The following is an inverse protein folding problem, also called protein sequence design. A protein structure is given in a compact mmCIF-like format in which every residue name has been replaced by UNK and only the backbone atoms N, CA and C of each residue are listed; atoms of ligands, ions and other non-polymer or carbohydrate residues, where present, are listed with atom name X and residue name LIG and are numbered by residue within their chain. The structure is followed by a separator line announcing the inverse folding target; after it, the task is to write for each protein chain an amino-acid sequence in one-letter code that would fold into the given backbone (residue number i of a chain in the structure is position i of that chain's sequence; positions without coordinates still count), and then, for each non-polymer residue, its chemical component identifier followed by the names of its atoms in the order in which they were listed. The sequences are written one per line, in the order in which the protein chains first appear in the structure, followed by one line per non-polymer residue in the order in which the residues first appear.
data_IF_978559971589
#
_entry.id   IF_978559971589
#
_cell.length_a   1.000
_cell.length_b   1.000
_cell.length_c   1.000
_cell.angle_alpha   90.00
_cell.angle_beta   90.00
_cell.angle_gamma   90.00
#
_symmetry.space_group_name_H-M   'P 1'
#
loop_
_entity.id
_entity.type
_entity.pdbx_description
1 polymer ?
#
# COMPACT_ATOMS: atom_id res chain seq x y z
N UNK A 1 -8.24 -3.19 -13.66
CA UNK A 1 -8.25 -1.90 -13.33
C UNK A 1 -9.83 -1.62 -13.40
N UNK A 2 -9.68 -0.63 -15.01
CA UNK A 2 -10.74 -0.37 -15.78
C UNK A 2 -12.49 -0.59 -15.29
N UNK A 3 -12.51 -1.85 -15.54
CA UNK A 3 -13.65 -2.52 -15.02
C UNK A 3 -14.02 -2.29 -13.11
N UNK A 4 -13.12 -2.49 -12.46
CA UNK A 4 -12.98 -1.77 -11.08
C UNK A 4 -13.03 -0.39 -10.75
N UNK A 5 -12.53 0.43 -11.72
CA UNK A 5 -12.60 1.75 -11.51
C UNK A 5 -14.44 1.94 -11.97
N UNK A 6 -14.95 1.31 -13.04
CA UNK A 6 -16.65 1.61 -13.23
C UNK A 6 -17.09 1.35 -11.96
N UNK A 7 -16.84 0.09 -11.36
CA UNK A 7 -17.70 -0.60 -10.05
C UNK A 7 -17.37 0.47 -9.18
N UNK A 8 -16.37 1.06 -8.91
CA UNK A 8 -16.41 1.95 -7.67
C UNK A 8 -16.93 3.40 -7.97
N UNK A 9 -17.50 3.82 -9.32
CA UNK A 9 -17.41 4.81 -9.93
C UNK A 9 -19.25 5.08 -9.40
N UNK A 10 -19.84 3.61 -9.91
CA UNK A 10 -21.34 3.60 -9.64
C UNK A 10 -21.90 3.28 -8.51
N UNK A 11 -20.82 3.23 -7.06
CA UNK A 11 -20.93 2.85 -6.04
C UNK A 11 -20.61 4.33 -5.29
N UNK A 12 -20.16 5.73 -6.10
CA UNK A 12 -19.22 6.43 -5.27
C UNK A 12 -20.00 7.08 -4.26
N UNK A 13 -21.69 7.25 -3.92
CA UNK A 13 -22.11 7.48 -3.09
C UNK A 13 -22.42 7.34 -1.87
N UNK A 14 -22.14 5.51 -1.97
CA UNK A 14 -22.04 4.93 -0.91
C UNK A 14 -20.50 4.44 -0.10
N UNK A 15 -19.70 5.10 -0.56
CA UNK A 15 -18.12 5.33 -0.03
C UNK A 15 -17.55 6.20 0.24
N UNK A 16 -17.87 6.14 2.07
CA UNK A 16 -17.58 7.78 2.11
C UNK A 16 -16.35 8.17 2.10
N UNK A 17 -15.54 7.55 1.30
CA UNK A 17 -13.65 7.67 1.77
C UNK A 17 -12.70 7.90 0.18
N UNK A 18 -12.12 8.12 -0.39
CA UNK A 18 -11.65 8.32 -1.51
C UNK A 18 -10.53 6.63 -1.77
N UNK A 19 -10.85 5.93 -2.95
CA UNK A 19 -10.20 5.07 -3.39
C UNK A 19 -9.25 5.27 -4.34
N UNK A 20 -8.14 4.72 -4.18
CA UNK A 20 -6.94 4.63 -5.15
C UNK A 20 -6.56 3.44 -5.27
N UNK A 21 -6.71 2.93 -7.02
CA UNK A 21 -6.50 1.93 -7.83
C UNK A 21 -5.27 1.75 -7.92
N UNK A 22 -4.13 0.91 -7.83
CA UNK A 22 -2.92 1.10 -8.64
C UNK A 22 -2.53 -0.50 -8.80
N UNK A 23 -1.95 -1.06 -9.92
CA UNK A 23 -1.68 -2.15 -10.51
C UNK A 23 -0.01 -2.51 -9.56
N UNK A 24 0.26 -3.59 -8.97
CA UNK A 24 1.50 -3.91 -8.59
C UNK A 24 2.01 -5.20 -9.34
N UNK A 25 3.06 -4.96 -9.65
CA UNK A 25 3.83 -6.19 -10.25
C UNK A 25 4.81 -6.86 -9.33
N UNK A 26 3.96 -8.05 -9.26
CA UNK A 26 4.28 -9.02 -8.07
C UNK A 26 4.02 -10.05 -8.86
N UNK A 27 5.08 -11.34 -9.19
CA UNK A 27 4.82 -12.84 -9.87
C UNK A 27 3.55 -13.54 -9.46
N UNK A 28 2.64 -13.81 -9.96
CA UNK A 28 1.60 -14.56 -9.41
C UNK A 28 2.15 -15.73 -10.24
N UNK A 29 2.26 -17.06 -8.96
CA UNK A 29 2.54 -18.24 -9.72
C UNK A 29 1.42 -19.16 -10.75
N UNK A 30 0.36 -18.44 -10.56
CA UNK A 30 -0.73 -18.60 -10.98
C UNK A 30 -1.35 -17.89 -12.18
N UNK A 31 -0.48 -18.07 -13.86
CA UNK A 31 -1.49 -17.12 -15.13
C UNK A 31 -2.22 -17.36 -15.38
N UNK A 32 -3.57 -17.18 -14.83
CA UNK A 32 -4.73 -16.70 -15.68
C UNK A 32 -4.97 -15.11 -15.87
N UNK A 33 -5.30 -14.60 -16.77
CA UNK A 33 -5.86 -13.22 -16.82
C UNK A 33 -6.64 -12.60 -15.96
N UNK A 34 -7.33 -13.60 -15.37
CA UNK A 34 -8.87 -13.10 -14.44
C UNK A 34 -8.57 -13.49 -12.96
N UNK A 35 -7.38 -13.77 -12.28
CA UNK A 35 -6.62 -13.64 -11.14
C UNK A 35 -5.87 -13.35 -11.04
N UNK A 36 -6.06 -12.33 -9.72
CA UNK A 36 -5.31 -11.50 -9.22
C UNK A 36 -4.87 -11.23 -7.29
N UNK A 37 -3.87 -11.05 -6.91
CA UNK A 37 -3.71 -10.65 -5.47
C UNK A 37 -3.76 -9.15 -5.38
N UNK A 38 -4.74 -8.65 -3.90
CA UNK A 38 -5.16 -7.55 -3.99
C UNK A 38 -4.61 -7.02 -2.74
N UNK A 39 -4.02 -5.42 -2.78
CA UNK A 39 -3.11 -5.11 -1.65
C UNK A 39 -4.00 -3.73 -1.33
N UNK A 40 -4.38 -4.26 0.25
CA UNK A 40 -5.79 -2.99 0.54
C UNK A 40 -4.86 -2.31 1.58
N UNK A 41 -4.64 -1.02 1.24
CA UNK A 41 -3.96 -0.04 2.20
C UNK A 41 -5.29 0.91 2.50
N UNK A 42 -5.08 2.02 3.83
CA UNK A 42 -3.92 1.57 4.90
C UNK A 42 -3.95 0.29 5.87
N UNK A 43 -5.53 -0.47 5.26
CA UNK A 43 -5.40 -1.91 6.16
C UNK A 43 -4.60 -2.26 6.36
N UNK A 44 -3.61 -2.57 5.38
CA UNK A 44 -2.96 -3.51 5.20
C UNK A 44 -3.38 -5.15 5.47
N UNK A 45 -4.13 -5.02 4.26
CA UNK A 45 -5.10 -6.26 4.00
C UNK A 45 -4.33 -6.96 2.68
N UNK A 46 -4.39 -7.92 2.98
CA UNK A 46 -4.01 -8.57 1.05
C UNK A 46 -5.10 -9.81 0.90
N UNK A 47 -5.88 -9.61 -0.10
CA UNK A 47 -7.01 -11.02 -0.27
C UNK A 47 -6.36 -11.79 -1.72
N UNK A 48 -6.15 -12.82 -1.53
CA UNK A 48 -5.11 -13.83 -2.28
C UNK A 48 -6.36 -14.13 -3.47
N UNK A 49 -6.31 -14.65 -5.05
CA UNK A 49 -6.96 -15.25 -5.99
C UNK A 49 -8.39 -14.49 -6.30
N UNK A 50 -8.00 -13.27 -6.59
CA UNK A 50 -9.41 -12.84 -6.28
C UNK A 50 -9.72 -13.03 -7.83
N UNK A 51 -10.67 -13.45 -8.52
CA UNK A 51 -11.53 -13.59 -9.72
C UNK A 51 -12.19 -12.14 -10.22
N UNK A 52 -11.60 -12.00 -11.78
CA UNK A 52 -12.59 -10.38 -11.87
C UNK A 52 -14.00 -10.68 -11.92
N UNK A 53 -14.83 -11.75 -11.89
CA UNK A 53 -16.04 -12.19 -12.00
C UNK A 53 -16.66 -11.57 -10.31
N UNK A 54 -15.43 -12.36 -9.34
CA UNK A 54 -15.92 -11.68 -7.59
C UNK A 54 -16.35 -10.22 -7.12
N UNK A 55 -15.03 -9.18 -8.28
CA UNK A 55 -15.08 -7.79 -7.92
C UNK A 55 -15.66 -7.60 -7.72
N UNK A 56 -17.20 -7.33 -7.87
CA UNK A 56 -18.47 -6.68 -8.03
C UNK A 56 -18.90 -6.71 -6.15
N UNK A 57 -18.72 -8.66 -5.68
CA UNK A 57 -19.37 -8.65 -4.70
C UNK A 57 -18.37 -8.52 -3.52
N UNK A 58 -17.07 -8.48 -3.66
CA UNK A 58 -15.86 -8.36 -2.95
C UNK A 58 -16.08 -6.84 -2.43
N UNK A 59 -15.72 -5.95 -3.71
CA UNK A 59 -16.03 -4.51 -3.15
C UNK A 59 -17.77 -4.18 -2.50
N UNK A 60 -18.48 -4.74 -3.17
CA UNK A 60 -20.00 -4.02 -2.12
C UNK A 60 -19.53 -4.63 -0.49
N UNK A 61 -19.22 -5.97 -0.74
CA UNK A 61 -18.93 -6.69 1.07
C UNK A 61 -17.93 -5.91 1.24
N UNK A 62 -16.73 -5.19 0.91
CA UNK A 62 -15.61 -4.79 1.58
C UNK A 62 -16.12 -3.28 1.88
N UNK A 63 -16.35 -2.15 1.13
CA UNK A 63 -16.96 -1.04 0.60
C UNK A 63 -17.73 -0.47 1.17
N UNK A 64 -19.51 -1.20 1.19
CA UNK A 64 -20.56 -1.18 1.10
C UNK A 64 -21.46 -1.56 2.28
N UNK A 65 -21.09 -2.86 2.84
CA UNK A 65 -22.25 -3.96 3.65
C UNK A 65 -21.29 -3.87 4.95
N UNK A 66 -19.94 -3.87 5.02
CA UNK A 66 -18.80 -3.88 5.89
C UNK A 66 -18.37 -2.97 6.13
N UNK A 67 -18.48 -1.92 6.46
CA UNK A 67 -17.62 -0.54 6.67
C UNK A 67 -16.63 -1.06 8.16
N UNK A 68 -17.23 -1.92 9.01
CA UNK A 68 -16.32 -2.43 9.75
C UNK A 68 -14.97 -2.71 9.94
N UNK A 69 -14.64 -2.97 8.97
CA UNK A 69 -13.64 -3.76 8.44
C UNK A 69 -12.31 -2.61 7.94
N UNK A 70 -13.31 -1.97 7.11
CA UNK A 70 -12.52 -0.61 6.39
C UNK A 70 -12.41 0.08 7.46
N UNK A 71 -12.74 0.22 8.61
CA UNK A 71 -12.26 1.51 10.01
C UNK A 71 -11.30 1.08 10.81
N UNK A 72 -9.86 2.15 10.18
CA UNK A 72 -9.04 2.53 10.83
C UNK A 72 -9.74 3.82 11.60
N UNK A 73 -10.17 3.60 12.77
CA UNK A 73 -10.20 3.86 13.60
C UNK A 73 -9.58 5.24 14.52
N UNK A 74 -10.65 6.39 14.60
CA UNK A 74 -10.21 7.43 15.34
C UNK A 74 -9.09 7.86 16.12
N UNK A 75 -8.91 8.51 15.67
CA UNK A 75 -7.34 9.79 15.75
C UNK A 75 -6.98 9.19 17.34
N UNK A 76 -7.85 9.19 18.17
CA UNK A 76 -7.23 9.11 19.84
C UNK A 76 -6.50 8.24 20.54
N UNK A 77 -6.38 7.36 19.31
CA UNK A 77 -6.03 5.64 20.23
C UNK A 77 -4.70 5.40 19.73
N UNK A 78 -3.73 5.24 20.77
CA UNK A 78 -2.09 4.42 20.72
C UNK A 78 -2.08 3.27 19.87
N UNK A 79 -0.82 3.06 19.20
CA UNK A 79 -0.74 1.83 17.84
C UNK A 79 -1.07 0.80 19.15
N UNK A 80 -0.57 0.96 20.12
CA UNK A 80 -0.85 -0.89 21.05
C UNK A 80 -2.51 -0.78 21.26
N UNK A 81 -3.14 -0.12 21.15
CA UNK A 81 -4.90 0.24 20.75
C UNK A 81 -5.30 -0.43 19.75
N UNK A 82 -4.58 -0.26 18.75
CA UNK A 82 -4.83 -0.41 17.48
C UNK A 82 -4.79 -2.12 17.27
N UNK A 83 -3.48 -2.14 17.96
CA UNK A 83 -3.36 -4.09 17.81
C UNK A 83 -4.17 -5.14 18.58
N UNK A 84 -4.93 -4.16 19.94
CA UNK A 84 -6.06 -4.91 20.59
C UNK A 84 -7.30 -5.31 20.22
N UNK A 85 -7.25 -4.71 18.67
CA UNK A 85 -9.38 -4.77 18.70
C UNK A 85 -9.45 -6.05 17.40
N UNK A 86 -9.43 -7.09 18.07
CA UNK A 86 -9.88 -8.82 17.27
C UNK A 86 -9.87 -8.51 16.03
N UNK A 87 -9.08 -9.84 15.30
CA UNK A 87 -8.87 -10.04 14.41
C UNK A 87 -10.10 -10.58 13.44
N UNK A 88 -11.13 -10.54 13.61
CA UNK A 88 -12.12 -10.93 12.63
C UNK A 88 -11.46 -10.23 11.07
N UNK A 89 -10.86 -10.80 10.31
CA UNK A 89 -10.92 -11.07 8.62
C UNK A 89 -11.99 -11.29 8.32
N UNK A 90 -12.26 -10.42 6.87
CA UNK A 90 -13.98 -11.15 6.00
C UNK A 90 -13.58 -12.10 5.59
N UNK A 91 -14.73 -13.40 5.69
CA UNK A 91 -14.83 -14.61 4.81
C UNK A 91 -15.10 -14.32 4.09
N UNK A 92 -14.63 -14.16 1.98
CA UNK A 92 -15.14 -14.42 0.99
C UNK A 92 -15.22 -15.56 0.66
N UNK A 93 -15.77 -15.92 -0.40
CA UNK A 93 -15.98 -17.28 -1.04
C UNK A 93 -14.55 -17.98 -1.23
N UNK A 94 -14.76 -19.33 -0.81
CA UNK A 94 -14.02 -20.32 -0.35
C UNK A 94 -12.18 -20.36 -0.91
N UNK A 95 -12.28 -19.63 -2.54
CA UNK A 95 -11.11 -19.52 -3.52
C UNK A 95 -10.54 -18.22 -2.77
N UNK A 96 -11.23 -17.16 -2.07
CA UNK A 96 -10.53 -15.96 -1.69
C UNK A 96 -10.36 -16.02 -0.21
N UNK A 97 -8.61 -16.10 -0.22
CA UNK A 97 -8.03 -15.97 1.39
C UNK A 97 -7.98 -14.62 1.51
N UNK A 98 -8.36 -14.29 2.53
CA UNK A 98 -8.34 -12.82 3.14
C UNK A 98 -6.85 -12.91 4.35
N UNK A 99 -5.90 -12.25 4.26
CA UNK A 99 -4.93 -12.28 5.23
C UNK A 99 -4.43 -10.51 5.80
N UNK A 100 -3.85 -10.80 7.07
CA UNK A 100 -3.68 -9.34 7.42
C UNK A 100 -1.93 -9.15 7.12
N UNK A 101 -1.52 -8.27 6.74
CA UNK A 101 0.01 -7.95 6.84
C UNK A 101 0.18 -7.55 7.54
N UNK A 102 1.68 -7.75 8.15
CA UNK A 102 2.30 -6.77 8.93
C UNK A 102 3.65 -6.40 8.48
N UNK A 103 4.46 -5.50 9.00
CA UNK A 103 5.88 -4.83 9.40
C UNK A 103 5.17 -2.90 8.39
N UNK A 104 6.53 -3.11 7.90
CA UNK A 104 6.62 -1.85 7.05
C UNK A 104 6.36 -2.17 5.31
N UNK A 105 5.05 -1.14 5.34
CA UNK A 105 5.42 -1.48 3.75
C UNK A 105 5.66 -0.18 2.69
N UNK A 106 6.62 -0.22 2.20
CA UNK A 106 7.28 0.67 1.17
C UNK A 106 6.80 0.49 0.04
N UNK A 107 5.82 1.32 -0.84
CA UNK A 107 4.96 1.58 -1.82
C UNK A 107 5.94 2.36 -3.27
N UNK A 108 6.78 2.17 -3.76
CA UNK A 108 7.67 2.60 -5.10
C UNK A 108 6.97 2.94 -6.34
N UNK A 109 6.66 3.83 -7.01
CA UNK A 109 6.11 4.17 -7.80
C UNK A 109 7.34 4.11 -9.06
N UNK A 110 7.06 2.56 -9.81
CA UNK A 110 7.72 2.18 -10.79
C UNK A 110 7.17 2.35 -12.47
N UNK A 111 6.10 3.26 -12.76
CA UNK A 111 5.59 3.37 -14.06
C UNK A 111 5.98 4.13 -14.99
N UNK A 112 6.56 3.89 -15.94
CA UNK A 112 7.55 4.35 -17.00
C UNK A 112 6.99 4.77 -17.98
N UNK A 113 5.45 4.33 -19.42
CA UNK A 113 4.76 4.88 -19.99
C UNK A 113 4.15 6.16 -19.65
N UNK A 114 3.92 6.42 -18.16
CA UNK A 114 3.33 7.46 -17.67
C UNK A 114 4.06 8.96 -17.40
N UNK A 115 5.10 8.21 -16.41
CA UNK A 115 6.21 9.30 -16.13
C UNK A 115 7.41 8.82 -16.25
N UNK A 116 8.43 9.07 -17.47
CA UNK A 116 9.78 8.04 -17.92
C UNK A 116 10.65 8.88 -16.09
N UNK A 117 10.47 9.43 -15.67
CA UNK A 117 11.27 9.93 -14.39
C UNK A 117 10.97 8.82 -13.36
N UNK A 118 9.88 8.51 -12.97
CA UNK A 118 9.85 7.31 -12.25
C UNK A 118 9.65 5.86 -13.41
N UNK A 119 9.62 5.75 -14.05
CA UNK A 119 10.17 4.02 -14.66
C UNK A 119 11.50 4.51 -14.82
N UNK A 120 12.65 5.12 -14.69
CA UNK A 120 13.95 4.95 -14.26
C UNK A 120 14.20 5.09 -12.97
N UNK A 121 13.92 6.12 -11.91
CA UNK A 121 14.22 6.37 -10.78
C UNK A 121 13.06 4.85 -9.60
N UNK A 122 12.32 4.77 -9.65
CA UNK A 122 11.66 3.67 -8.89
C UNK A 122 12.17 2.43 -9.31
N UNK A 123 12.13 1.89 -9.86
CA UNK A 123 13.39 0.50 -9.80
C UNK A 123 14.66 0.59 -9.50
N UNK A 124 15.55 1.54 -9.80
CA UNK A 124 16.84 1.31 -8.90
C UNK A 124 16.76 1.36 -7.34
N UNK A 125 15.39 2.48 -7.13
CA UNK A 125 14.64 2.58 -5.30
C UNK A 125 14.46 1.46 -5.03
N UNK A 126 13.30 0.37 -5.70
CA UNK A 126 13.34 -0.77 -5.32
C UNK A 126 14.58 -1.23 -4.93
N UNK A 127 15.71 -1.85 -5.77
CA UNK A 127 16.87 -2.48 -6.03
C UNK A 127 17.43 -2.24 -4.32
N UNK A 128 17.67 -1.08 -4.62
CA UNK A 128 18.48 -0.05 -2.90
C UNK A 128 17.48 -1.12 -1.71
N UNK A 129 16.19 -0.82 -1.83
CA UNK A 129 15.40 -0.99 -0.54
C UNK A 129 15.70 -2.80 -0.24
N UNK A 130 15.51 -3.33 -1.13
CA UNK A 130 15.88 -4.84 -1.39
C UNK A 130 16.68 -5.41 -0.75
N UNK A 131 17.67 -4.83 -1.23
CA UNK A 131 19.06 -4.64 -0.81
C UNK A 131 19.77 -4.38 0.49
N UNK A 132 19.57 -3.17 0.65
CA UNK A 132 19.08 -2.55 2.38
C UNK A 132 18.79 -3.45 3.59
N UNK A 133 17.26 -3.93 2.88
CA UNK A 133 16.16 -5.35 4.00
C UNK A 133 17.36 -6.23 4.44
N UNK A 134 17.76 -6.92 2.86
CA UNK A 134 18.32 -8.41 2.81
C UNK A 134 19.60 -8.29 3.51
N UNK A 135 20.83 -7.17 3.43
CA UNK A 135 21.67 -7.05 4.38
C UNK A 135 21.53 -6.41 5.38
N UNK A 136 20.24 -6.47 6.46
CA UNK A 136 20.07 -5.71 7.46
C UNK A 136 19.72 -6.62 8.37
N UNK A 137 19.16 -7.81 7.85
CA UNK A 137 18.53 -8.87 7.81
C UNK A 137 16.89 -8.74 8.78
N UNK A 138 16.24 -7.83 7.61
CA UNK A 138 14.86 -7.48 8.02
C UNK A 138 13.74 -7.79 7.36
N UNK A 139 14.01 -8.65 6.56
CA UNK A 139 12.77 -9.32 5.41
C UNK A 139 11.51 -9.52 5.78
N UNK A 140 11.70 -9.87 7.33
CA UNK A 140 10.01 -10.45 8.00
C UNK A 140 9.33 -9.06 8.13
N UNK A 141 9.75 -7.83 8.33
CA UNK A 141 9.59 -6.47 8.76
C UNK A 141 9.45 -5.21 8.14
N UNK A 142 10.25 -5.63 6.97
CA UNK A 142 9.86 -4.69 6.08
C UNK A 142 9.50 -4.95 4.30
N UNK A 143 9.17 -4.75 3.84
CA UNK A 143 8.51 -5.21 2.50
C UNK A 143 8.02 -3.95 1.64
N UNK A 144 8.49 -4.36 0.47
CA UNK A 144 8.39 -3.59 -0.82
C UNK A 144 7.41 -3.56 -2.00
N UNK A 145 6.74 -2.65 -2.37
CA UNK A 145 5.80 -2.87 -3.77
C UNK A 145 6.14 -2.13 -4.72
N UNK A 146 6.43 -2.96 -5.99
CA UNK A 146 5.88 -1.76 -7.25
C UNK A 146 4.71 -1.34 -7.64
N UNK A 147 4.74 -0.14 -7.54
CA UNK A 147 3.53 -0.02 -7.83
C UNK A 147 3.08 0.80 -9.02
N UNK A 148 1.99 1.20 -9.81
CA UNK A 148 1.79 1.84 -10.41
C UNK A 148 1.47 3.37 -10.56
N UNK A 149 1.61 4.55 -11.16
CA UNK A 149 1.36 5.87 -10.67
C UNK A 149 0.16 6.32 -9.50
N UNK A 150 0.72 7.04 -8.60
CA UNK A 150 -0.13 7.11 -7.48
C UNK A 150 -0.72 8.66 -7.72
N UNK A 151 0.18 9.75 -8.50
CA UNK A 151 0.22 11.23 -8.83
C UNK A 151 1.73 12.13 -8.52
N UNK A 152 1.63 13.11 -8.77
CA UNK A 152 2.63 13.83 -8.14
C UNK A 152 4.28 13.53 -8.98
N UNK A 153 4.48 12.99 -10.35
CA UNK A 153 5.57 13.19 -11.31
C UNK A 153 6.38 14.17 -10.77
N UNK A 154 5.67 15.45 -11.16
CA UNK A 154 6.93 16.41 -10.58
C UNK A 154 7.90 16.02 -9.38
N UNK A 155 7.57 15.38 -8.68
CA UNK A 155 8.53 14.25 -7.47
C UNK A 155 9.13 13.17 -7.64
N UNK A 156 9.16 12.65 -8.74
CA UNK A 156 9.66 11.74 -9.12
C UNK A 156 10.93 11.24 -7.72
N UNK A 157 10.67 9.86 -7.82
CA UNK A 157 11.30 8.92 -6.64
C UNK A 157 10.42 9.17 -5.39
N UNK A 158 9.12 8.60 -6.22
CA UNK A 158 7.59 8.68 -5.07
C UNK A 158 7.85 7.61 -4.06
N UNK A 159 7.37 7.81 -2.70
CA UNK A 159 7.93 6.13 -2.39
C UNK A 159 6.36 6.63 -1.01
N UNK A 160 5.35 5.81 -0.82
CA UNK A 160 4.57 5.80 0.39
C UNK A 160 4.79 4.67 1.19
N UNK A 161 4.93 4.80 2.61
CA UNK A 161 5.14 4.24 3.84
C UNK A 161 3.89 3.98 4.58
N UNK A 162 3.41 2.56 4.60
CA UNK A 162 2.47 2.23 5.69
C UNK A 162 2.83 1.35 6.85
N UNK A 163 2.82 1.60 7.79
CA UNK A 163 1.23 2.12 8.21
C UNK A 163 0.48 3.46 8.30
N UNK A 164 1.54 4.07 8.25
CA UNK A 164 1.66 5.88 8.40
C UNK A 164 0.82 6.59 7.29
N UNK A 165 0.95 6.34 5.95
CA UNK A 165 0.23 6.66 4.88
C UNK A 165 0.77 7.42 4.34
N UNK A 166 2.57 7.81 4.96
CA UNK A 166 3.49 8.73 4.76
C UNK A 166 4.16 9.17 3.17
N UNK A 167 3.64 9.65 2.63
CA UNK A 167 4.04 10.27 0.80
C UNK A 167 5.10 11.07 1.06
N UNK A 168 6.15 10.42 0.89
CA UNK A 168 7.60 11.15 0.53
C UNK A 168 7.83 11.33 -1.15
N UNK A 169 8.45 12.70 -1.91
CA UNK A 169 9.21 12.15 -3.14
C UNK A 169 10.20 12.86 -3.24
N UNK A 170 10.79 12.91 -4.62
CA UNK A 170 12.00 12.88 -4.63
C UNK A 170 12.81 12.12 -3.75
N UNK A 171 12.92 11.07 -3.22
CA UNK A 171 13.66 9.87 -2.80
C UNK A 171 14.72 10.01 -3.66
N UNK A 172 15.89 9.26 -3.08
CA UNK A 172 16.74 8.64 -3.86
C UNK A 172 17.46 7.60 -2.77
N UNK A 173 18.38 6.94 -3.59
CA UNK A 173 18.92 5.44 -2.87
C UNK A 173 19.63 5.86 -1.43
N UNK A 174 20.27 7.35 -1.56
CA UNK A 174 21.15 7.65 -0.08
C UNK A 174 19.68 7.85 1.16
N UNK A 175 19.06 8.25 0.76
CA UNK A 175 17.59 7.61 1.59
C UNK A 175 17.38 6.55 2.26
N UNK A 176 17.53 5.86 1.71
CA UNK A 176 16.97 3.92 1.89
C UNK A 176 17.34 4.23 3.22
N UNK A 177 18.73 4.30 3.88
CA UNK A 177 18.81 3.93 5.31
C UNK A 177 18.06 4.56 6.28
N UNK A 178 18.39 5.90 6.25
CA UNK A 178 17.41 6.55 7.52
C UNK A 178 15.72 6.50 6.89
N UNK A 179 15.39 6.05 5.88
CA UNK A 179 13.65 6.04 5.70
C UNK A 179 13.64 4.79 6.79
N UNK A 180 13.98 3.78 6.43
CA UNK A 180 14.02 2.04 6.47
C UNK A 180 13.76 2.51 8.57
N UNK A 181 15.48 3.16 8.71
CA UNK A 181 15.40 2.95 10.45
C UNK A 181 15.13 4.08 11.00
N UNK A 182 13.73 5.17 10.27
CA UNK A 182 12.72 6.22 11.36
C UNK A 182 11.63 5.63 11.44
N UNK A 183 11.38 3.92 11.09
CA UNK A 183 10.34 3.89 10.56
C UNK A 183 10.07 2.60 11.83
N UNK A 184 11.11 1.84 11.40
CA UNK A 184 11.50 0.65 12.12
C UNK A 184 11.80 0.71 13.66
N UNK A 185 12.63 2.33 14.09
CA UNK A 185 12.92 2.28 15.17
C UNK A 185 11.53 3.61 15.85
N UNK A 186 10.69 3.59 15.17
CA UNK A 186 9.72 4.67 15.28
C UNK A 186 10.23 6.09 15.83
N UNK A 187 11.37 6.25 15.56
CA UNK A 187 12.54 7.52 16.22
C UNK A 187 11.84 8.77 15.40
N UNK A 188 11.21 9.88 15.79
CA UNK A 188 10.74 11.39 15.23
C UNK A 188 11.93 12.34 15.12
N UNK A 189 12.91 11.72 15.54
CA UNK A 189 14.34 12.59 15.52
C UNK A 189 14.91 12.14 13.98
N UNK A 190 14.71 10.76 13.49
CA UNK A 190 14.89 10.09 11.93
C UNK A 190 13.79 10.88 11.13
N UNK A 191 12.75 11.00 11.29
CA UNK A 191 11.50 11.47 10.46
C UNK A 191 11.96 13.06 10.56
N UNK A 192 11.97 13.59 11.54
CA UNK A 192 12.41 15.08 11.06
C UNK A 192 13.41 15.23 10.26
N UNK A 193 14.11 14.45 9.86
CA UNK A 193 15.44 14.91 9.13
C UNK A 193 14.89 14.42 7.24
N UNK A 194 13.93 13.72 7.28
CA UNK A 194 12.85 13.55 6.21
C UNK A 194 12.25 14.20 5.97
N UNK A 195 11.50 15.73 6.76
CA UNK A 195 11.11 16.19 6.27
C UNK A 195 10.81 17.53 5.24
N UNK A 196 11.99 17.57 4.51
CA UNK A 196 12.14 17.92 3.07
C UNK A 196 11.89 17.15 1.92
N UNK A 197 11.30 16.03 2.63
CA UNK A 197 10.91 15.05 1.38
C UNK A 197 9.46 14.62 1.30
N UNK A 198 9.02 15.09 2.61
CA UNK A 198 7.46 14.97 2.81
C UNK A 198 6.49 15.34 1.72
N UNK A 199 5.77 14.78 1.29
CA UNK A 199 4.57 15.23 0.72
C UNK A 199 3.44 15.55 0.74
N UNK A 200 2.77 14.65 1.92
CA UNK A 200 1.49 15.10 2.59
C UNK A 200 1.83 13.39 3.31
N UNK A 201 0.10 13.35 4.03
CA UNK A 201 -0.29 11.93 4.05
C UNK A 201 -1.69 11.24 2.83
N UNK A 202 -1.38 10.16 2.20
CA UNK A 202 -2.26 9.49 2.19
C UNK A 202 -3.32 8.99 3.19
N UNK A 203 -4.31 10.15 3.44
CA UNK A 203 -5.02 9.72 4.52
C UNK A 203 -5.67 8.25 4.53
N UNK A 204 -5.60 7.36 5.67
CA UNK A 204 -6.37 7.02 6.37
C UNK A 204 -7.75 8.44 6.88
N UNK A 205 -8.93 8.24 6.27
CA UNK A 205 -9.74 9.15 6.72
C UNK A 205 -9.59 8.87 8.61
#
# INVERSE_FOLDING_TARGET
IKKLTKILQENQNSIEYSIKLTATSIVSQNNSEEIADWYLFPDQIKLHNVHIKQIKDIVQKLFVNDQSIIKIKDKTKTIEEQLKQNNHLPVFYENVKCEKLHGLWILVCCHYQRDQRCGVIGPILVDEIENFVRKTDRTDDVHCLKISHVGGHRFAGNVIIYPSGTWYGRVLTCHIPLLIDAYTSSSTDLKDKLKPLLRGYLQTS
#
